data_IF_333820492835
#
_entry.id   IF_333820492835
#
_cell.length_a   1.000
_cell.length_b   1.000
_cell.length_c   1.000
_cell.angle_alpha   90.00
_cell.angle_beta   90.00
_cell.angle_gamma   90.00
#
_symmetry.space_group_name_H-M   'P 1'
#
loop_
_entity.id
_entity.type
_entity.pdbx_description
1 polymer ?
#
# COMPACT_ATOMS: atom_id res chain seq x y z
N UNK A 1 20.72 -1.03 29.51
CA UNK A 1 19.87 -0.58 30.10
C UNK A 1 19.23 1.02 29.45
N UNK A 2 18.45 1.08 28.38
CA UNK A 2 18.32 2.51 27.72
C UNK A 2 16.74 2.78 28.05
N UNK A 3 16.69 3.77 28.65
CA UNK A 3 15.52 4.50 28.71
C UNK A 3 15.21 5.33 27.42
N UNK A 4 13.81 5.03 26.56
CA UNK A 4 13.34 6.20 25.72
C UNK A 4 13.16 7.53 26.59
N UNK A 5 13.22 8.70 25.75
CA UNK A 5 13.26 9.81 26.15
C UNK A 5 11.87 10.12 25.09
N UNK A 6 10.45 10.73 25.45
CA UNK A 6 9.65 10.96 24.31
C UNK A 6 9.60 12.48 24.13
N UNK A 7 9.99 12.72 23.45
CA UNK A 7 10.28 14.46 22.74
C UNK A 7 8.70 15.24 22.19
N UNK A 8 8.31 15.34 23.59
CA UNK A 8 6.57 16.05 22.77
C UNK A 8 7.22 17.32 22.67
N UNK A 9 7.04 18.13 21.03
CA UNK A 9 7.71 19.12 20.78
C UNK A 9 6.75 20.04 20.85
N UNK A 10 7.02 20.93 21.57
CA UNK A 10 6.47 22.28 21.62
C UNK A 10 6.86 23.02 21.27
N UNK A 11 6.33 23.87 19.87
CA UNK A 11 7.00 24.38 19.04
C UNK A 11 6.79 25.92 19.97
N UNK A 12 8.08 26.45 20.49
CA UNK A 12 8.07 27.64 21.04
C UNK A 12 8.13 29.07 19.97
N UNK A 13 7.45 30.08 19.78
CA UNK A 13 7.67 30.88 19.01
C UNK A 13 9.35 32.08 19.01
N UNK A 14 9.72 31.90 18.35
CA UNK A 14 10.84 33.00 18.53
C UNK A 14 10.83 33.57 18.00
N UNK A 15 11.24 35.23 18.76
CA UNK A 15 10.95 36.19 18.10
C UNK A 15 12.34 36.57 17.77
N UNK A 16 12.95 36.77 16.85
CA UNK A 16 14.02 37.69 16.44
C UNK A 16 13.70 39.20 16.28
N UNK A 17 14.28 40.00 16.28
CA UNK A 17 14.39 41.52 16.04
C UNK A 17 15.68 41.82 15.63
N UNK A 18 15.95 42.12 14.39
CA UNK A 18 17.07 42.96 13.79
C UNK A 18 16.76 43.81 12.61
N UNK A 19 17.58 45.01 13.23
CA UNK A 19 17.77 46.60 13.03
C UNK A 19 18.88 46.47 11.82
N UNK A 20 18.31 46.52 10.33
CA UNK A 20 19.43 46.23 9.20
C UNK A 20 19.41 47.57 9.05
N UNK A 21 20.41 48.18 8.30
CA UNK A 21 20.81 48.91 7.65
C UNK A 21 20.68 48.87 5.99
N UNK A 22 19.94 49.70 5.25
CA UNK A 22 19.85 49.91 4.04
C UNK A 22 21.44 49.24 3.22
N UNK A 23 21.24 48.41 2.28
CA UNK A 23 21.75 48.27 1.02
C UNK A 23 21.36 47.63 -0.11
N UNK A 24 21.14 48.70 -1.07
CA UNK A 24 20.22 48.55 -2.33
C UNK A 24 20.57 47.28 -2.99
N UNK A 25 19.97 45.98 -3.02
CA UNK A 25 19.45 44.96 -3.59
C UNK A 25 18.25 44.63 -3.55
N UNK A 26 17.42 44.23 -5.16
CA UNK A 26 16.45 43.91 -5.30
C UNK A 26 16.08 42.44 -5.19
N UNK A 27 17.01 41.90 -3.83
CA UNK A 27 16.51 40.44 -4.21
C UNK A 27 16.35 40.33 -3.27
N UNK A 28 14.88 39.03 -3.21
CA UNK A 28 14.40 38.32 -2.03
C UNK A 28 15.24 37.60 -1.13
N UNK A 29 15.05 37.73 0.36
CA UNK A 29 15.36 37.07 1.15
C UNK A 29 15.14 35.07 0.72
N UNK A 30 16.11 34.78 0.79
CA UNK A 30 15.91 33.50 1.40
C UNK A 30 15.92 32.76 2.81
N UNK A 31 15.21 32.23 2.96
CA UNK A 31 14.62 31.42 4.62
C UNK A 31 15.68 30.25 4.51
N UNK A 32 15.94 29.90 5.62
CA UNK A 32 15.88 28.01 5.75
C UNK A 32 14.94 27.12 5.53
N UNK A 33 15.48 26.13 4.95
CA UNK A 33 14.86 25.67 3.92
C UNK A 33 14.05 24.48 4.65
N UNK A 34 13.29 23.75 4.73
CA UNK A 34 12.62 22.56 5.20
C UNK A 34 12.83 21.34 4.59
N UNK A 35 12.89 20.49 5.02
CA UNK A 35 12.50 18.92 4.33
C UNK A 35 11.25 18.33 4.99
N UNK A 36 11.18 16.84 4.34
CA UNK A 36 9.93 16.06 4.58
C UNK A 36 8.68 16.51 4.61
N UNK A 37 8.26 17.51 3.94
CA UNK A 37 7.16 18.25 4.12
C UNK A 37 5.98 17.70 3.51
N UNK A 38 4.67 17.57 4.55
CA UNK A 38 3.92 16.47 3.38
C UNK A 38 2.99 17.36 2.38
N UNK A 39 2.47 16.37 1.19
CA UNK A 39 2.30 16.67 0.24
C UNK A 39 0.77 17.90 0.01
N UNK A 40 0.75 17.55 1.35
CA UNK A 40 -0.74 18.80 1.42
C UNK A 40 -0.72 19.68 2.37
N UNK A 41 1.14 19.72 2.84
CA UNK A 41 0.81 20.91 3.70
C UNK A 41 0.34 22.29 3.89
N UNK A 42 -0.73 22.69 4.73
CA UNK A 42 -0.92 24.16 4.76
C UNK A 42 -0.14 24.85 5.30
N UNK A 43 0.08 26.19 5.13
CA UNK A 43 1.44 26.66 5.76
C UNK A 43 0.29 28.54 6.03
N UNK A 44 1.09 28.69 6.79
CA UNK A 44 0.45 29.86 7.43
C UNK A 44 1.65 30.69 8.07
N UNK A 45 1.61 32.11 7.36
CA UNK A 45 2.23 32.79 7.33
C UNK A 45 1.72 34.08 8.33
N UNK A 46 3.02 35.00 9.16
CA UNK A 46 2.32 36.05 10.12
C UNK A 46 3.33 36.93 9.79
N UNK A 47 2.60 38.31 9.63
CA UNK A 47 3.17 39.79 9.22
C UNK A 47 3.28 40.20 10.82
N UNK A 48 3.84 41.43 10.67
CA UNK A 48 3.83 42.33 11.67
C UNK A 48 2.60 43.18 11.31
N UNK A 49 1.74 43.37 10.38
CA UNK A 49 0.69 45.02 10.21
C UNK A 49 -0.24 43.70 9.27
N UNK A 50 -1.42 43.89 9.35
CA UNK A 50 -2.46 43.67 8.41
C UNK A 50 -1.90 43.73 7.62
N UNK A 51 -2.72 42.47 6.31
CA UNK A 51 -2.38 42.55 4.82
C UNK A 51 -3.45 42.80 4.24
N UNK A 52 -3.26 43.51 2.89
CA UNK A 52 -4.85 43.89 1.81
C UNK A 52 -4.87 42.64 0.74
N UNK A 53 -5.96 41.81 1.21
CA UNK A 53 -6.30 40.53 0.65
C UNK A 53 -6.18 40.84 -0.69
N UNK A 54 -6.82 41.58 -1.38
CA UNK A 54 -6.70 42.05 -2.65
C UNK A 54 -5.20 41.81 -3.37
N UNK A 55 -3.78 42.15 -2.30
CA UNK A 55 -2.93 41.94 -2.71
C UNK A 55 -2.15 40.81 -2.86
N UNK A 56 -2.63 39.83 -2.26
CA UNK A 56 -2.39 38.21 -2.06
C UNK A 56 -2.18 37.55 -3.57
N UNK A 57 -2.92 37.54 -4.36
CA UNK A 57 -3.05 36.78 -5.19
C UNK A 57 -2.14 36.12 -6.26
N UNK A 58 -1.16 37.42 -6.75
CA UNK A 58 0.21 37.76 -7.35
C UNK A 58 1.55 37.65 -6.50
N UNK A 59 1.11 37.86 -5.24
CA UNK A 59 2.37 38.10 -4.28
C UNK A 59 2.89 37.00 -3.20
N UNK A 60 1.61 35.86 -3.67
CA UNK A 60 2.12 34.91 -2.52
C UNK A 60 1.67 33.44 -3.30
N UNK A 61 2.82 33.00 -3.51
CA UNK A 61 2.35 31.64 -4.36
C UNK A 61 3.33 30.51 -3.74
N UNK A 62 2.79 29.55 -4.17
CA UNK A 62 3.81 28.05 -4.52
C UNK A 62 4.52 27.92 -5.92
N UNK A 63 5.82 27.69 -5.72
CA UNK A 63 6.61 27.34 -7.37
C UNK A 63 7.17 26.13 -6.93
N UNK A 64 6.95 24.78 -8.29
CA UNK A 64 8.00 24.05 -8.85
C UNK A 64 9.73 24.38 -8.68
N UNK A 65 10.60 23.76 -9.13
CA UNK A 65 11.74 23.93 -8.97
C UNK A 65 12.08 24.55 -10.97
N UNK A 66 11.20 24.26 -12.04
CA UNK A 66 10.90 24.47 -13.18
C UNK A 66 10.16 26.21 -13.26
N UNK A 67 10.09 26.69 -12.31
CA UNK A 67 8.99 27.83 -11.95
C UNK A 67 7.98 27.54 -12.23
N UNK A 68 7.20 26.84 -12.65
CA UNK A 68 6.02 26.68 -12.70
C UNK A 68 5.43 26.95 -11.37
N UNK A 69 3.95 27.53 -11.19
CA UNK A 69 3.06 27.96 -10.36
C UNK A 69 2.59 27.15 -9.68
N UNK A 70 2.26 26.99 -8.59
CA UNK A 70 1.36 26.02 -7.93
C UNK A 70 -0.25 26.54 -7.76
N UNK A 71 -1.07 25.95 -8.51
CA UNK A 71 -2.47 26.35 -7.52
C UNK A 71 -2.86 26.19 -6.05
N UNK A 72 -2.96 27.28 -6.00
CA UNK A 72 -3.49 27.14 -4.01
C UNK A 72 -4.88 27.64 -3.51
N UNK A 73 -5.26 27.35 -2.50
CA UNK A 73 -6.19 28.27 -1.74
C UNK A 73 -5.45 29.37 -0.85
N UNK A 74 -6.07 30.38 -0.94
CA UNK A 74 -5.53 31.15 -0.04
C UNK A 74 -6.97 32.05 0.85
N UNK A 75 -6.59 32.21 2.17
CA UNK A 75 -7.45 33.42 3.00
C UNK A 75 -6.43 33.94 3.82
N UNK A 76 -7.19 35.24 4.07
CA UNK A 76 -6.43 36.55 4.72
C UNK A 76 -7.23 36.64 6.16
N UNK A 77 -6.60 36.68 6.85
CA UNK A 77 -7.04 36.58 8.10
C UNK A 77 -6.13 37.80 8.86
N UNK A 78 -6.18 39.36 9.27
CA UNK A 78 -6.00 40.30 9.93
C UNK A 78 -3.99 40.31 8.72
N UNK A 79 -3.27 40.06 9.74
CA UNK A 79 -1.99 39.83 9.69
C UNK A 79 -1.58 38.43 9.30
N UNK A 80 -2.59 37.54 8.79
CA UNK A 80 -2.14 36.41 8.54
C UNK A 80 -2.49 35.70 6.95
N UNK A 81 -1.76 34.99 6.33
CA UNK A 81 -2.09 34.69 5.33
C UNK A 81 -1.75 33.48 5.14
N UNK A 82 -2.93 32.05 5.03
CA UNK A 82 -2.99 30.84 4.63
C UNK A 82 -3.03 30.43 3.85
N UNK A 83 -2.14 29.41 3.01
CA UNK A 83 -2.12 29.06 1.93
C UNK A 83 -2.16 27.51 1.86
N UNK A 84 -2.90 26.78 0.70
CA UNK A 84 -2.72 25.41 0.66
C UNK A 84 -3.11 25.11 -0.76
N UNK A 85 -2.02 23.80 -0.81
CA UNK A 85 -2.44 22.79 -2.22
C UNK A 85 -3.64 22.71 -2.92
N UNK A 86 -4.51 23.03 -3.68
CA UNK A 86 -5.50 22.25 -4.15
C UNK A 86 -5.55 21.07 -4.25
N UNK A 87 -4.53 19.99 -4.64
CA UNK A 87 -3.76 18.94 -5.32
C UNK A 87 -2.64 18.57 -4.24
N UNK A 88 -2.64 17.46 -4.44
CA UNK A 88 -1.18 17.07 -3.60
C UNK A 88 0.04 17.40 -4.42
N UNK A 89 0.82 17.76 -3.91
CA UNK A 89 1.89 18.28 -4.19
C UNK A 89 3.01 17.02 -4.92
N UNK A 90 3.96 16.45 -5.63
CA UNK A 90 4.93 15.88 -6.19
C UNK A 90 5.69 15.04 -4.51
N UNK A 91 5.69 14.03 -4.78
CA UNK A 91 6.93 13.61 -3.53
C UNK A 91 8.07 13.59 -3.91
N UNK A 92 8.97 13.78 -2.98
CA UNK A 92 10.60 13.97 -3.33
C UNK A 92 10.90 15.51 -4.29
N UNK A 93 10.31 16.27 -4.06
CA UNK A 93 10.22 17.20 -5.00
C UNK A 93 10.14 18.62 -4.51
N UNK A 94 11.33 19.27 -4.73
CA UNK A 94 11.67 20.62 -4.68
C UNK A 94 10.33 21.60 -4.89
N UNK A 95 10.35 22.45 -4.02
CA UNK A 95 9.44 23.89 -4.03
C UNK A 95 9.61 24.98 -2.97
N UNK A 96 9.38 25.62 -3.40
CA UNK A 96 9.52 27.04 -2.83
C UNK A 96 7.91 27.56 -2.43
N UNK A 97 8.07 28.62 -1.40
CA UNK A 97 7.40 29.41 -1.26
C UNK A 97 7.71 30.66 -1.40
N UNK A 98 6.81 31.56 -2.29
CA UNK A 98 7.31 32.91 -2.67
C UNK A 98 6.15 34.12 -1.61
N UNK A 99 6.85 34.77 -1.23
CA UNK A 99 6.10 35.90 -0.80
C UNK A 99 7.04 36.96 -1.94
N UNK A 100 6.10 38.02 -2.48
CA UNK A 100 7.12 39.19 -2.90
C UNK A 100 7.08 40.42 -2.39
N UNK A 101 8.03 41.12 -2.56
CA UNK A 101 7.87 42.23 -2.25
C UNK A 101 6.94 43.20 -2.15
N UNK A 102 6.00 42.92 -3.32
CA UNK A 102 4.97 43.59 -4.02
C UNK A 102 3.29 43.27 -2.96
N UNK A 103 3.74 42.89 -1.73
CA UNK A 103 2.52 42.43 -1.26
C UNK A 103 2.71 43.53 -0.25
N UNK A 104 1.22 44.15 0.22
CA UNK A 104 0.48 45.36 0.66
C UNK A 104 0.26 45.15 1.87
N UNK A 105 0.54 46.21 3.26
CA UNK A 105 -0.76 46.24 4.07
C UNK A 105 -2.03 46.80 4.09
N UNK A 106 -2.96 46.55 4.35
CA UNK A 106 -4.37 47.42 4.00
C UNK A 106 -4.07 49.17 4.47
N UNK A 107 -3.18 49.62 4.70
CA UNK A 107 -2.40 50.95 4.98
C UNK A 107 -1.86 51.05 3.29
N UNK A 108 -2.00 50.39 2.14
CA UNK A 108 -1.05 50.34 1.04
C UNK A 108 0.54 50.51 0.64
N UNK A 109 0.78 49.79 1.96
CA UNK A 109 2.52 50.09 1.99
C UNK A 109 3.15 48.72 1.65
N UNK A 110 4.22 48.54 0.80
CA UNK A 110 4.45 47.59 0.09
C UNK A 110 5.67 46.77 1.57
N UNK A 111 5.50 45.22 1.22
CA UNK A 111 7.24 45.00 1.90
C UNK A 111 8.16 45.56 1.80
N UNK A 112 9.17 45.58 2.46
CA UNK A 112 10.50 46.34 2.50
C UNK A 112 11.25 45.17 1.60
N UNK A 113 11.55 43.59 1.84
CA UNK A 113 12.23 42.70 1.30
C UNK A 113 10.82 41.60 0.63
N UNK A 114 11.22 40.92 -0.42
CA UNK A 114 10.84 39.54 -0.29
C UNK A 114 11.25 38.55 -0.18
N UNK A 115 10.21 37.53 0.40
CA UNK A 115 10.83 36.38 1.03
C UNK A 115 10.59 35.11 0.12
N UNK A 116 12.07 34.20 0.29
CA UNK A 116 11.76 32.63 -0.32
C UNK A 116 11.42 32.03 0.76
N UNK A 117 10.59 30.75 0.54
CA UNK A 117 10.97 29.86 1.92
C UNK A 117 11.40 28.11 1.07
N UNK A 118 12.41 27.39 1.01
CA UNK A 118 12.39 26.30 -0.18
C UNK A 118 12.17 25.08 1.35
N UNK A 119 11.23 24.28 0.09
CA UNK A 119 11.14 23.09 1.00
C UNK A 119 10.97 21.89 0.47
N UNK A 120 11.57 20.79 0.50
CA UNK A 120 11.42 19.51 -0.06
C UNK A 120 10.13 18.71 0.01
N UNK A 121 9.07 18.27 -0.60
CA UNK A 121 8.14 17.59 0.13
C UNK A 121 8.89 15.55 0.39
N UNK A 122 7.92 15.22 1.48
CA UNK A 122 8.28 13.76 1.82
C UNK A 122 8.71 13.26 0.80
N UNK A 123 9.34 12.46 1.17
CA UNK A 123 9.44 10.70 0.17
C UNK A 123 8.13 10.07 0.19
N UNK A 124 7.86 9.20 -0.95
CA UNK A 124 6.46 8.46 -0.87
C UNK A 124 6.34 7.53 -0.01
N UNK A 125 7.72 6.79 0.09
CA UNK A 125 8.46 6.12 1.09
C UNK A 125 8.21 6.50 2.63
N UNK A 126 8.20 7.42 2.82
CA UNK A 126 8.57 8.10 3.99
C UNK A 126 7.41 8.86 4.51
N UNK A 127 6.45 8.92 3.63
CA UNK A 127 4.92 9.16 4.33
C UNK A 127 3.95 8.27 4.95
N UNK A 128 4.48 6.75 4.49
CA UNK A 128 4.55 5.62 4.96
C UNK A 128 4.58 4.88 5.90
N UNK A 129 5.61 5.12 6.50
CA UNK A 129 6.66 5.10 7.69
C UNK A 129 5.76 5.67 8.85
N UNK A 130 5.41 6.65 8.93
CA UNK A 130 4.41 7.05 10.00
C UNK A 130 3.14 6.09 10.69
N UNK A 131 2.71 4.99 10.02
CA UNK A 131 2.22 3.96 10.60
C UNK A 131 2.30 3.21 11.45
N UNK A 132 1.40 2.82 12.70
CA UNK A 132 2.17 1.57 13.12
C UNK A 132 1.12 1.04 12.49
N UNK A 133 2.16 -0.36 11.98
CA UNK A 133 1.23 -1.39 12.13
C UNK A 133 0.39 -1.97 12.87
N UNK A 134 -1.02 -2.71 12.86
CA UNK A 134 -1.88 -3.56 13.35
C UNK A 134 -1.42 -4.94 13.48
N UNK A 135 -0.74 -5.29 12.39
CA UNK A 135 -0.03 -6.62 12.20
C UNK A 135 1.21 -6.82 11.11
N UNK A 136 1.89 -6.99 10.75
CA UNK A 136 2.98 -7.51 10.12
C UNK A 136 2.96 -9.20 9.94
N UNK A 137 3.42 -9.09 8.87
CA UNK A 137 3.60 -10.53 7.59
C UNK A 137 4.68 -10.59 7.14
N UNK A 138 6.14 -11.98 7.94
CA UNK A 138 6.89 -12.49 6.58
C UNK A 138 6.68 -12.52 5.42
N UNK A 139 7.26 -12.43 4.40
CA UNK A 139 6.84 -12.58 2.46
C UNK A 139 8.34 -12.78 1.99
N UNK A 140 7.88 -13.69 0.95
CA UNK A 140 8.36 -14.00 0.08
C UNK A 140 9.78 -12.83 -0.17
N UNK A 141 10.41 -11.77 0.25
CA UNK A 141 10.79 -10.70 -0.26
C UNK A 141 11.61 -10.73 1.21
N UNK A 142 13.04 -9.92 1.26
CA UNK A 142 13.43 -9.32 2.53
C UNK A 142 12.98 -7.88 2.94
N UNK A 143 11.46 -8.22 2.86
CA UNK A 143 10.67 -6.93 3.59
C UNK A 143 9.96 -7.81 4.49
N UNK A 144 8.96 -6.91 5.44
CA UNK A 144 7.58 -7.16 5.96
C UNK A 144 6.60 -6.66 5.45
N UNK A 145 5.22 -7.50 5.13
CA UNK A 145 3.95 -6.50 4.86
C UNK A 145 3.68 -6.32 6.37
N UNK A 146 3.16 -4.50 6.28
CA UNK A 146 2.60 -3.98 7.34
C UNK A 146 1.18 -3.42 6.90
N UNK A 147 0.05 -4.40 8.21
CA UNK A 147 -0.99 -3.65 7.62
C UNK A 147 -1.22 -2.27 8.34
N UNK A 148 -1.54 -1.60 8.05
CA UNK A 148 -1.68 -0.25 8.96
C UNK A 148 -3.14 -0.40 9.88
N UNK A 149 -4.27 -0.41 9.10
CA UNK A 149 -5.78 -0.87 9.86
C UNK A 149 -6.22 -2.10 9.84
N UNK A 150 -6.99 -2.74 11.15
CA UNK A 150 -8.02 -3.42 11.34
C UNK A 150 -9.32 -3.14 10.64
N UNK A 151 -9.34 -2.19 10.29
CA UNK A 151 -10.69 -2.15 9.30
C UNK A 151 -10.61 -1.89 7.83
N UNK A 152 -11.01 -3.53 7.34
CA UNK A 152 -11.36 -4.26 6.44
C UNK A 152 -11.66 -3.08 5.24
N UNK A 153 -12.36 -2.16 5.19
CA UNK A 153 -12.72 -1.19 4.78
C UNK A 153 -12.00 -0.57 4.18
N UNK A 154 -10.63 -0.71 4.56
CA UNK A 154 -9.59 0.48 4.51
C UNK A 154 -8.27 -0.45 4.44
N UNK A 155 -8.32 -1.31 3.83
CA UNK A 155 -7.10 -2.25 3.82
C UNK A 155 -6.46 -2.55 2.51
N UNK A 156 -5.40 -2.42 3.09
CA UNK A 156 -3.99 -2.29 2.25
C UNK A 156 -2.82 -2.60 2.92
N UNK A 157 -1.92 -3.36 2.49
CA UNK A 157 -0.53 -3.54 3.12
C UNK A 157 0.85 -3.01 2.41
N UNK A 158 1.29 -2.81 3.24
CA UNK A 158 2.84 -1.94 2.84
C UNK A 158 3.88 -2.57 3.03
N UNK A 159 4.48 -2.65 2.22
CA UNK A 159 6.28 -3.58 2.13
C UNK A 159 6.97 -2.50 2.90
N UNK A 160 7.62 -2.80 4.23
CA UNK A 160 8.78 -2.11 4.75
C UNK A 160 9.80 -3.15 4.82
N UNK A 161 11.05 -2.27 4.31
CA UNK A 161 12.55 -2.87 4.40
C UNK A 161 13.22 -1.70 4.90
N UNK A 162 14.20 -1.98 6.07
CA UNK A 162 14.63 -1.13 7.07
C UNK A 162 13.69 0.38 7.24
N UNK A 163 12.89 0.39 7.69
CA UNK A 163 12.06 1.54 7.89
C UNK A 163 11.22 2.10 6.50
N UNK A 164 11.63 2.00 5.41
CA UNK A 164 11.28 1.69 4.10
C UNK A 164 10.56 1.74 3.78
N UNK A 165 8.69 2.37 2.98
CA UNK A 165 8.33 0.90 1.99
C UNK A 165 8.71 1.08 0.49
N UNK A 166 8.77 -0.54 0.32
CA UNK A 166 9.43 -1.05 -0.87
C UNK A 166 8.29 -1.75 -1.69
N UNK A 167 7.46 -1.78 -1.52
CA UNK A 167 5.92 -2.36 -1.86
C UNK A 167 4.65 -2.03 -1.49
N UNK A 168 3.43 -2.12 -2.15
CA UNK A 168 2.53 -1.77 -1.66
C UNK A 168 1.22 -2.97 -2.05
N UNK A 169 -0.47 -2.94 -1.72
CA UNK A 169 -1.22 -3.79 -2.04
C UNK A 169 -2.53 -2.92 -1.45
N UNK A 170 -3.18 -2.54 -2.50
CA UNK A 170 -4.44 -1.90 -2.44
C UNK A 170 -5.31 -2.61 -3.18
N UNK A 171 -6.90 -2.39 -2.10
CA UNK A 171 -7.91 -2.99 -2.59
C UNK A 171 -9.00 -2.53 -2.65
N UNK A 172 -8.59 -1.13 -1.94
CA UNK A 172 -9.99 0.09 -1.54
C UNK A 172 -10.84 0.49 -2.85
N UNK A 173 -12.39 0.04 -3.33
CA UNK A 173 -12.92 0.40 -4.17
C UNK A 173 -13.09 2.46 -4.50
N UNK A 174 -12.15 2.86 -5.50
CA UNK A 174 -12.38 4.09 -5.73
C UNK A 174 -10.84 4.68 -5.16
N UNK A 175 -10.14 4.14 -4.96
CA UNK A 175 -8.55 4.24 -4.69
C UNK A 175 -7.70 4.68 -5.40
N UNK A 176 -6.45 5.40 -6.34
CA UNK A 176 -5.67 5.19 -6.89
C UNK A 176 -4.67 5.05 -6.59
N UNK A 177 -3.86 4.12 -6.98
CA UNK A 177 -2.43 3.94 -7.29
C UNK A 177 -2.05 3.81 -8.67
N UNK A 178 -0.79 4.30 -9.20
CA UNK A 178 0.15 4.39 -10.63
C UNK A 178 -1.20 4.97 -11.42
N UNK A 179 -2.01 5.98 -11.08
CA UNK A 179 -3.03 6.51 -12.17
C UNK A 179 -3.78 5.56 -12.56
N UNK A 180 -4.37 4.83 -11.97
CA UNK A 180 -5.31 3.44 -11.93
C UNK A 180 -6.03 3.67 -11.13
N UNK A 181 -7.63 3.31 -10.75
CA UNK A 181 -8.35 3.15 -9.50
C UNK A 181 -8.65 1.62 -9.66
N UNK A 182 -8.45 1.12 -8.43
CA UNK A 182 -9.59 -0.28 -7.93
C UNK A 182 -10.58 0.27 -8.30
N UNK A 183 -11.55 -0.50 -8.82
CA UNK A 183 -12.74 -0.73 -10.03
C UNK A 183 -12.39 -0.33 -11.56
N UNK A 184 -11.29 0.00 -11.96
CA UNK A 184 -11.02 0.45 -13.84
C UNK A 184 -11.27 -0.60 -14.09
N UNK A 185 -11.55 -0.35 -15.59
CA UNK A 185 -11.63 -1.62 -16.41
C UNK A 185 -10.19 -1.82 -16.58
N UNK A 186 -10.07 -3.80 -16.87
CA UNK A 186 -8.58 -3.83 -17.52
C UNK A 186 -8.65 -2.74 -19.31
N UNK A 187 -9.26 -2.52 -19.53
CA UNK A 187 -9.26 -2.30 -20.97
C UNK A 187 -8.61 -0.71 -20.74
N UNK A 188 -9.23 0.13 -19.74
CA UNK A 188 -8.63 1.13 -18.92
C UNK A 188 -7.45 1.10 -18.56
N UNK A 189 -6.72 -0.40 -18.02
CA UNK A 189 -5.20 -0.40 -18.07
C UNK A 189 -4.40 -0.47 -19.08
N UNK A 190 -4.95 -1.38 -19.93
CA UNK A 190 -4.05 -1.22 -21.39
C UNK A 190 -4.14 -0.29 -21.75
N UNK A 191 -5.12 0.95 -22.18
CA UNK A 191 -5.01 1.66 -22.88
C UNK A 191 -4.24 2.86 -22.21
N UNK A 192 -4.23 2.73 -21.17
CA UNK A 192 -2.50 3.63 -20.61
C UNK A 192 -1.76 3.42 -20.57
N UNK A 193 -1.11 1.77 -20.20
CA UNK A 193 -0.02 1.22 -19.88
C UNK A 193 0.58 0.39 -21.19
N UNK A 194 -0.49 -0.15 -22.47
CA UNK A 194 -0.14 -0.94 -23.46
C UNK A 194 -0.44 -2.42 -23.05
N UNK A 195 -0.18 -3.22 -23.30
CA UNK A 195 -0.18 -4.69 -22.93
C UNK A 195 1.32 -4.84 -21.80
N UNK A 196 0.79 -5.88 -20.64
CA UNK A 196 1.46 -6.36 -19.95
C UNK A 196 3.16 -6.83 -19.79
N UNK A 197 3.95 -7.08 -19.40
CA UNK A 197 5.63 -7.53 -19.49
C UNK A 197 5.11 -9.20 -19.74
N UNK A 198 5.81 -9.71 -20.65
CA UNK A 198 5.27 -11.09 -20.65
C UNK A 198 6.58 -12.07 -19.93
N UNK A 199 7.20 -11.12 -19.01
CA UNK A 199 8.18 -11.71 -18.50
C UNK A 199 9.03 -10.49 -17.74
N UNK A 200 9.65 -10.79 -16.40
CA UNK A 200 10.29 -9.82 -15.27
C UNK A 200 11.54 -10.64 -15.97
N UNK A 201 12.74 -9.95 -16.58
CA UNK A 201 14.22 -10.67 -16.86
C UNK A 201 15.34 -10.38 -15.82
N UNK A 202 14.99 -11.39 -14.94
CA UNK A 202 16.96 -11.69 -14.07
C UNK A 202 17.54 -12.02 -14.09
N UNK A 203 19.03 -11.88 -14.58
CA UNK A 203 20.14 -12.79 -14.74
C UNK A 203 19.48 -12.92 -16.34
N UNK A 204 19.98 -14.71 -16.59
CA UNK A 204 19.50 -15.11 -17.50
C UNK A 204 18.16 -16.12 -17.44
N UNK A 205 17.37 -15.93 -16.63
CA UNK A 205 15.66 -16.57 -16.17
C UNK A 205 14.98 -15.55 -16.54
N UNK A 206 13.95 -15.63 -16.93
CA UNK A 206 12.88 -15.02 -17.09
C UNK A 206 11.24 -15.56 -15.85
N UNK A 207 10.79 -14.98 -15.55
CA UNK A 207 10.03 -15.47 -14.63
C UNK A 207 9.01 -13.85 -14.52
N UNK A 208 7.61 -14.19 -14.46
CA UNK A 208 6.38 -13.25 -14.29
C UNK A 208 5.15 -14.74 -14.01
N UNK A 209 3.93 -14.13 -13.03
CA UNK A 209 2.84 -14.86 -13.04
C UNK A 209 2.22 -14.69 -13.79
N UNK A 210 1.91 -14.05 -14.91
CA UNK A 210 0.92 -13.88 -15.66
C UNK A 210 0.11 -15.41 -15.19
N UNK A 211 -1.07 -15.01 -14.25
CA UNK A 211 -2.01 -15.48 -14.07
C UNK A 211 -2.79 -15.70 -14.98
N UNK A 212 -3.01 -17.09 -15.96
CA UNK A 212 -4.16 -17.48 -16.58
C UNK A 212 -4.84 -18.54 -16.13
N UNK A 213 -6.20 -18.31 -15.99
CA UNK A 213 -7.47 -19.23 -15.04
C UNK A 213 -7.42 -20.33 -15.96
N UNK A 214 -8.51 -21.30 -15.73
CA UNK A 214 -8.66 -22.74 -15.70
C UNK A 214 -9.08 -22.31 -17.71
N UNK A 215 -9.72 -21.62 -17.74
CA UNK A 215 -10.89 -20.88 -19.22
C UNK A 215 -9.96 -19.55 -20.18
N UNK A 216 -8.47 -19.63 -19.58
CA UNK A 216 -7.81 -19.17 -20.60
C UNK A 216 -7.90 -17.89 -20.15
N UNK A 217 -8.72 -17.13 -19.27
CA UNK A 217 -8.44 -15.50 -19.27
C UNK A 217 -7.25 -15.15 -18.59
N UNK A 218 -7.11 -13.89 -19.16
CA UNK A 218 -5.99 -12.97 -18.41
C UNK A 218 -6.35 -12.27 -17.16
N UNK A 219 -6.26 -12.71 -15.56
CA UNK A 219 -6.87 -12.33 -14.63
C UNK A 219 -5.59 -11.59 -14.46
N UNK A 220 -4.73 -11.39 -14.47
CA UNK A 220 -3.47 -10.45 -14.00
C UNK A 220 -2.79 -9.64 -15.32
N UNK A 221 -1.99 -8.50 -14.96
CA UNK A 221 -1.47 -7.30 -15.76
C UNK A 221 -0.12 -7.10 -14.75
N UNK A 222 0.74 -7.42 -15.50
CA UNK A 222 2.28 -6.94 -14.69
C UNK A 222 3.34 -5.32 -15.51
N UNK A 223 3.29 -4.41 -14.88
CA UNK A 223 3.89 -3.64 -15.97
C UNK A 223 5.21 -3.05 -15.08
N UNK A 224 6.45 -2.70 -16.21
CA UNK A 224 7.04 -1.75 -15.01
C UNK A 224 7.01 0.03 -14.95
N UNK A 225 6.43 0.15 -13.98
CA UNK A 225 6.16 2.45 -13.80
C UNK A 225 6.68 2.55 -12.95
N UNK A 226 7.29 3.46 -13.41
CA UNK A 226 8.14 4.56 -12.58
C UNK A 226 9.27 3.94 -11.49
N UNK A 227 9.88 2.94 -12.13
CA UNK A 227 11.15 1.73 -11.16
C UNK A 227 10.43 1.16 -10.68
N UNK A 228 8.79 0.71 -10.66
CA UNK A 228 8.13 -0.31 -9.83
C UNK A 228 7.76 -1.52 -10.83
N UNK A 229 7.26 -2.65 -10.11
CA UNK A 229 6.99 -3.76 -10.75
C UNK A 229 5.48 -3.90 -9.87
N UNK A 230 4.51 -3.35 -11.14
CA UNK A 230 3.08 -2.74 -10.53
C UNK A 230 2.41 -4.12 -11.07
N UNK A 231 1.63 -5.14 -10.55
CA UNK A 231 0.39 -6.04 -10.75
C UNK A 231 -1.16 -5.55 -10.89
N UNK A 232 -1.84 -5.08 -11.56
CA UNK A 232 -3.11 -5.02 -11.23
C UNK A 232 -3.52 -6.57 -11.65
N UNK A 233 -4.64 -6.99 -10.77
CA UNK A 233 -5.39 -8.13 -10.78
C UNK A 233 -6.49 -7.67 -10.97
N UNK A 234 -7.60 -8.49 -11.97
CA UNK A 234 -8.36 -8.70 -12.39
C UNK A 234 -9.65 -9.24 -12.20
N UNK A 235 -10.63 -9.05 -11.82
CA UNK A 235 -11.64 -9.94 -11.49
C UNK A 235 -12.39 -10.87 -12.60
N UNK A 236 -12.34 -11.84 -13.16
CA UNK A 236 -12.98 -12.43 -14.21
C UNK A 236 -14.39 -12.54 -14.22
N UNK A 237 -14.76 -12.65 -12.91
CA UNK A 237 -16.45 -12.48 -12.10
C UNK A 237 -16.84 -11.50 -12.30
N UNK A 238 -16.10 -10.10 -12.54
CA UNK A 238 -17.07 -9.15 -12.65
C UNK A 238 -16.31 -7.56 -13.70
N UNK A 239 -16.98 -8.21 -15.38
CA UNK A 239 -16.27 -7.83 -16.35
C UNK A 239 -14.50 -7.31 -16.25
N UNK A 240 -13.85 -7.81 -15.81
CA UNK A 240 -12.55 -7.69 -15.61
C UNK A 240 -12.25 -6.15 -14.91
N UNK A 241 -12.75 -6.04 -13.88
CA UNK A 241 -12.30 -4.48 -13.61
C UNK A 241 -10.93 -5.17 -12.53
N UNK A 242 -10.16 -4.16 -12.16
CA UNK A 242 -9.38 -4.24 -11.24
C UNK A 242 -9.83 -3.85 -9.73
N UNK A 243 -9.46 -5.46 -9.72
CA UNK A 243 -9.73 -5.76 -8.48
C UNK A 243 -8.65 -5.45 -7.15
N UNK A 244 -7.72 -5.55 -7.07
CA UNK A 244 -6.20 -4.82 -6.30
C UNK A 244 -5.18 -4.41 -7.52
N UNK A 245 -4.05 -3.98 -6.75
CA UNK A 245 -3.04 -3.70 -7.27
C UNK A 245 -1.76 -3.90 -6.18
N UNK A 246 -0.87 -4.86 -6.21
CA UNK A 246 -0.18 -4.96 -6.07
C UNK A 246 1.66 -4.23 -6.41
N UNK A 247 2.29 -3.67 -5.92
CA UNK A 247 3.72 -3.39 -6.63
C UNK A 247 4.97 -3.75 -5.59
N UNK A 248 6.08 -3.70 -6.05
CA UNK A 248 7.33 -4.20 -5.46
C UNK A 248 8.32 -3.38 -6.19
N UNK A 249 9.08 -2.36 -5.68
CA UNK A 249 10.18 -1.64 -6.25
C UNK A 249 11.06 -2.89 -7.01
N UNK A 250 11.28 -2.21 -8.15
CA UNK A 250 12.43 -3.25 -8.84
C UNK A 250 13.83 -3.50 -8.21
N UNK A 251 14.57 -2.78 -7.83
CA UNK A 251 15.47 -3.04 -6.80
C UNK A 251 15.27 -4.51 -5.78
N UNK A 252 13.93 -4.00 -5.00
CA UNK A 252 13.84 -5.04 -4.26
C UNK A 252 13.22 -6.61 -5.03
N UNK A 253 12.42 -6.10 -6.02
CA UNK A 253 11.72 -7.22 -6.97
C UNK A 253 13.63 -7.77 -7.51
N UNK A 254 14.38 -7.38 -7.89
CA UNK A 254 15.75 -7.94 -8.30
C UNK A 254 16.63 -7.69 -7.23
N UNK A 255 16.37 -7.82 -6.09
CA UNK A 255 17.19 -8.62 -4.91
C UNK A 255 16.43 -10.29 -4.19
N UNK A 256 15.79 -10.40 -4.75
CA UNK A 256 15.19 -12.19 -4.75
C UNK A 256 15.99 -13.22 -4.96
N UNK A 257 16.86 -14.00 -4.34
CA UNK A 257 17.17 -15.15 -4.06
C UNK A 257 16.75 -16.06 -5.33
N UNK A 258 15.49 -16.18 -5.53
CA UNK A 258 15.10 -16.99 -6.61
C UNK A 258 13.20 -16.58 -6.29
N UNK A 259 12.68 -17.48 -7.42
CA UNK A 259 11.24 -17.09 -7.68
C UNK A 259 10.60 -17.10 -6.26
N UNK A 260 11.05 -18.42 -6.06
CA UNK A 260 10.51 -18.62 -3.97
C UNK A 260 11.02 -18.72 -3.23
N UNK A 261 10.76 -18.38 -2.17
CA UNK A 261 11.31 -17.90 -0.91
C UNK A 261 11.88 -18.96 -0.24
N UNK A 262 12.94 -19.06 0.47
CA UNK A 262 13.56 -20.41 1.49
C UNK A 262 12.41 -20.29 2.49
N UNK A 263 12.00 -21.42 2.72
CA UNK A 263 11.00 -21.82 4.15
C UNK A 263 11.63 -21.65 4.58
N UNK A 264 10.73 -21.16 6.24
CA UNK A 264 10.54 -20.90 7.26
C UNK A 264 9.82 -21.10 8.07
N UNK A 265 9.62 -21.16 9.41
CA UNK A 265 8.15 -21.33 10.18
C UNK A 265 7.89 -19.94 10.03
N UNK A 266 8.53 -19.15 9.78
CA UNK A 266 7.89 -17.52 10.29
C UNK A 266 7.39 -17.09 9.49
N UNK A 267 8.01 -17.80 7.75
CA UNK A 267 7.15 -17.49 6.58
C UNK A 267 6.13 -18.46 5.90
N UNK A 268 5.90 -19.38 6.98
CA UNK A 268 4.59 -20.24 6.86
C UNK A 268 3.52 -19.73 7.83
N UNK A 269 3.66 -19.10 8.88
CA UNK A 269 2.94 -18.31 9.51
C UNK A 269 2.38 -17.71 9.06
N UNK A 270 3.15 -16.46 8.50
CA UNK A 270 2.88 -15.26 7.79
C UNK A 270 1.99 -15.00 6.53
N UNK A 271 2.59 -16.44 5.96
CA UNK A 271 1.63 -16.80 5.09
C UNK A 271 0.01 -17.02 5.22
N UNK A 272 -0.34 -18.06 6.30
CA UNK A 272 -1.14 -18.34 6.81
C UNK A 272 -2.31 -17.25 7.57
N UNK A 273 -1.69 -16.33 8.11
CA UNK A 273 -1.99 -15.04 8.44
C UNK A 273 -2.63 -13.78 7.53
N UNK A 274 -1.59 -14.16 7.29
CA UNK A 274 -1.95 -13.09 5.30
C UNK A 274 -3.22 -13.59 4.96
N UNK A 275 -3.32 -15.21 4.78
CA UNK A 275 -4.60 -15.55 3.88
C UNK A 275 -5.69 -15.58 4.51
N UNK A 276 -5.70 -15.66 6.05
CA UNK A 276 -7.30 -15.14 6.53
C UNK A 276 -7.27 -13.15 6.22
N UNK A 277 -6.61 -12.59 6.27
CA UNK A 277 -7.04 -10.95 6.67
C UNK A 277 -7.13 -10.86 5.15
N UNK A 278 -6.73 -11.45 3.58
CA UNK A 278 -7.20 -11.40 2.45
C UNK A 278 -8.61 -11.90 2.80
N UNK A 279 -8.98 -13.26 2.43
CA UNK A 279 -10.43 -13.58 2.85
C UNK A 279 -11.16 -12.93 3.55
N UNK A 280 -10.79 -12.01 4.46
CA UNK A 280 -11.77 -11.53 5.53
C UNK A 280 -12.11 -9.89 4.37
N UNK A 281 -10.95 -9.32 4.08
CA UNK A 281 -10.91 -8.28 3.15
C UNK A 281 -12.15 -8.40 2.59
N UNK A 282 -11.98 -9.58 1.70
CA UNK A 282 -12.85 -9.80 0.51
C UNK A 282 -14.29 -10.17 0.83
N UNK A 283 -14.74 -10.81 1.74
CA UNK A 283 -16.11 -10.79 2.59
C UNK A 283 -16.17 -10.03 2.77
N UNK A 284 -15.84 -8.50 3.63
CA UNK A 284 -16.34 -7.82 4.27
C UNK A 284 -16.81 -6.42 2.66
N UNK A 285 -15.89 -6.30 1.90
CA UNK A 285 -16.19 -5.78 0.42
C UNK A 285 -17.65 -6.17 -0.16
N UNK A 286 -17.76 -7.69 0.40
CA UNK A 286 -19.45 -8.08 -0.36
C UNK A 286 -20.18 -7.86 1.30
N UNK A 287 -19.74 -7.42 1.69
CA UNK A 287 -20.88 -6.85 2.96
C UNK A 287 -21.20 -7.92 4.15
N UNK A 288 -20.41 -9.18 3.95
CA UNK A 288 -20.32 -9.74 4.98
C UNK A 288 -19.58 -9.65 6.13
N UNK A 289 -19.38 -10.30 7.05
CA UNK A 289 -18.78 -10.70 8.18
C UNK A 289 -17.34 -11.25 7.89
N UNK A 290 -16.14 -11.12 8.40
CA UNK A 290 -15.31 -11.48 8.79
C UNK A 290 -15.23 -12.60 9.51
N UNK A 291 -14.37 -13.77 9.07
CA UNK A 291 -14.75 -14.83 9.77
C UNK A 291 -13.43 -15.37 10.97
N UNK A 292 -13.80 -15.62 12.19
CA UNK A 292 -13.23 -16.00 13.30
C UNK A 292 -11.97 -16.78 13.27
N UNK A 293 -10.48 -16.33 12.93
CA UNK A 293 -9.94 -16.94 12.77
C UNK A 293 -9.13 -18.30 14.10
N UNK A 294 -9.09 -19.57 13.55
CA UNK A 294 -8.68 -20.65 15.10
C UNK A 294 -7.33 -21.19 14.58
N UNK A 295 -5.98 -20.35 14.65
CA UNK A 295 -4.99 -21.09 14.38
C UNK A 295 -4.59 -22.31 15.46
N UNK A 296 -5.25 -22.65 16.55
CA UNK A 296 -5.17 -23.62 17.29
C UNK A 296 -5.16 -25.08 15.89
N UNK A 297 -5.86 -25.02 15.29
CA UNK A 297 -6.24 -26.07 13.81
C UNK A 297 -5.41 -25.74 12.91
N UNK A 298 -4.77 -24.77 12.60
CA UNK A 298 -3.50 -24.64 11.67
C UNK A 298 -2.93 -25.99 11.35
N UNK A 299 -2.68 -26.85 12.22
CA UNK A 299 -1.81 -28.03 12.23
C UNK A 299 -2.61 -29.30 11.48
N UNK A 300 -3.88 -28.93 11.16
CA UNK A 300 -4.90 -29.97 10.48
C UNK A 300 -4.55 -29.62 9.21
N UNK A 301 -4.94 -28.58 8.66
CA UNK A 301 -4.51 -28.13 7.59
C UNK A 301 -2.87 -28.02 7.00
N UNK A 302 -2.13 -27.84 7.94
CA UNK A 302 -0.44 -27.74 7.59
C UNK A 302 -0.17 -29.59 6.94
N UNK A 303 -0.47 -30.65 7.91
CA UNK A 303 -0.52 -32.06 7.50
C UNK A 303 -0.95 -32.58 6.36
N UNK A 304 -1.84 -31.39 5.63
CA UNK A 304 -2.90 -31.69 4.10
C UNK A 304 -1.88 -31.11 3.40
N UNK A 305 -1.08 -29.93 3.50
CA UNK A 305 -0.53 -29.05 2.63
C UNK A 305 0.75 -30.00 2.59
N UNK A 306 1.15 -30.71 3.57
CA UNK A 306 2.67 -31.50 3.64
C UNK A 306 2.13 -32.75 3.11
N UNK A 307 1.50 -33.30 3.23
CA UNK A 307 0.94 -34.60 2.51
C UNK A 307 0.71 -33.82 0.71
N UNK A 308 0.21 -33.47 0.59
CA UNK A 308 0.57 -33.06 -0.95
C UNK A 308 1.71 -32.60 -1.76
N UNK A 309 2.19 -31.99 -1.00
CA UNK A 309 3.41 -31.30 -1.73
C UNK A 309 5.08 -32.25 -1.19
N UNK A 310 4.82 -33.71 0.12
CA UNK A 310 5.68 -34.73 -0.13
C UNK A 310 5.28 -35.85 -0.91
N UNK A 311 3.89 -36.33 -1.67
CA UNK A 311 3.14 -37.16 -2.31
C UNK A 311 2.88 -36.47 -3.97
N UNK A 312 3.33 -35.51 -4.35
CA UNK A 312 3.25 -34.96 -5.53
C UNK A 312 1.98 -35.28 -6.22
N UNK A 313 0.97 -35.05 -5.24
CA UNK A 313 -0.87 -34.71 -5.31
C UNK A 313 -1.20 -33.24 -5.14
N UNK A 314 -2.43 -33.74 -5.67
CA UNK A 314 -2.72 -31.78 -5.61
C UNK A 314 -4.50 -32.33 -5.47
N UNK A 315 -5.15 -32.60 -4.28
CA UNK A 315 -6.58 -32.80 -4.05
C UNK A 315 -7.02 -32.53 -2.74
N UNK A 316 -8.45 -32.53 -3.03
CA UNK A 316 -9.11 -32.40 -1.63
C UNK A 316 -9.26 -33.76 -0.91
N UNK A 317 -8.98 -35.25 -1.71
CA UNK A 317 -8.95 -36.44 -0.72
C UNK A 317 -7.56 -36.70 -0.94
N UNK A 318 -6.81 -36.88 0.79
CA UNK A 318 -5.78 -37.14 0.78
C UNK A 318 -6.38 -38.88 0.47
N UNK A 319 -4.48 -39.16 0.58
CA UNK A 319 -4.17 -40.49 0.36
C UNK A 319 -5.05 -41.88 0.66
N UNK A 320 -5.28 -41.69 1.56
CA UNK A 320 -6.07 -42.83 2.48
C UNK A 320 -7.92 -42.38 2.46
N UNK A 321 -8.14 -41.54 1.51
CA UNK A 321 -9.31 -42.07 1.08
C UNK A 321 -10.28 -40.55 1.96
N UNK A 322 -9.70 -39.80 3.12
CA UNK A 322 -10.24 -39.09 3.76
C UNK A 322 -10.48 -36.95 3.12
N UNK A 323 -11.73 -36.80 3.16
CA UNK A 323 -11.76 -35.70 2.41
C UNK A 323 -11.47 -34.09 4.07
N UNK A 324 -11.67 -33.47 3.60
CA UNK A 324 -11.26 -31.84 4.97
C UNK A 324 -12.12 -32.38 5.74
N UNK A 325 -13.62 -32.74 6.01
CA UNK A 325 -14.55 -32.81 7.02
C UNK A 325 -14.01 -33.90 7.80
N UNK A 326 -13.47 -35.53 7.33
CA UNK A 326 -12.65 -35.99 8.17
C UNK A 326 -11.46 -35.65 8.59
N UNK A 327 -10.90 -35.29 8.11
CA UNK A 327 -9.23 -34.84 8.64
C UNK A 327 -10.00 -33.42 9.79
N UNK A 328 -10.63 -32.68 9.62
CA UNK A 328 -11.18 -31.53 10.37
C UNK A 328 -11.47 -32.41 11.75
N UNK A 329 -12.41 -33.25 11.85
CA UNK A 329 -12.98 -33.97 12.70
C UNK A 329 -12.12 -34.93 13.55
N UNK A 330 -10.90 -35.25 12.89
CA UNK A 330 -9.66 -36.18 13.70
C UNK A 330 -8.82 -35.44 14.37
N UNK A 331 -8.80 -33.90 13.36
CA UNK A 331 -7.98 -32.99 14.05
C UNK A 331 -8.78 -32.51 15.73
N UNK A 332 -9.61 -32.83 15.67
CA UNK A 332 -10.84 -32.43 17.09
C UNK A 332 -11.64 -30.99 17.14
N UNK A 333 -11.80 -30.84 15.18
CA UNK A 333 -12.49 -29.64 15.22
C UNK A 333 -14.36 -30.25 15.08
N UNK A 334 -14.78 -28.97 16.11
CA UNK A 334 -16.48 -29.51 15.93
C UNK A 334 -16.87 -28.19 14.87
N UNK A 335 -18.00 -29.04 14.05
CA UNK A 335 -18.60 -28.23 13.03
C UNK A 335 -20.28 -28.68 12.46
N UNK A 336 -20.92 -28.27 12.18
CA UNK A 336 -22.05 -28.44 11.57
C UNK A 336 -22.31 -28.50 9.92
N UNK A 337 -21.35 -26.99 9.40
CA UNK A 337 -20.90 -27.61 7.84
C UNK A 337 -19.28 -26.96 8.08
N UNK A 338 -18.77 -27.21 6.33
CA UNK A 338 -17.76 -27.25 6.35
C UNK A 338 -16.96 -26.63 4.89
N UNK A 339 -15.76 -26.14 4.41
CA UNK A 339 -15.58 -26.11 2.87
C UNK A 339 -13.87 -25.95 3.06
N UNK A 340 -13.63 -26.36 1.58
CA UNK A 340 -12.05 -26.48 2.08
C UNK A 340 -11.51 -25.92 0.49
N UNK A 341 -10.88 -24.53 0.36
CA UNK A 341 -10.12 -24.35 -0.69
C UNK A 341 -8.70 -24.90 -0.25
N UNK A 342 -7.55 -25.15 -1.74
CA UNK A 342 -6.13 -25.59 -1.72
C UNK A 342 -5.95 -24.57 -3.27
N UNK A 343 -4.80 -24.18 -2.76
CA UNK A 343 -3.48 -23.50 -4.07
C UNK A 343 -2.31 -24.15 -3.66
N UNK A 344 -1.47 -23.88 -4.73
CA UNK A 344 -0.40 -24.39 -4.82
C UNK A 344 0.21 -23.77 -6.09
N UNK A 345 1.13 -23.10 -5.31
CA UNK A 345 2.92 -22.46 -6.81
C UNK A 345 2.34 -21.52 -6.89
N UNK A 346 1.55 -20.59 -6.22
CA UNK A 346 1.68 -19.13 -6.30
C UNK A 346 2.91 -18.84 -5.32
N UNK A 347 3.80 -18.25 -5.72
CA UNK A 347 4.28 -17.78 -5.02
C UNK A 347 4.29 -16.81 -3.59
N UNK A 348 2.90 -16.33 -3.30
CA UNK A 348 2.33 -16.08 -1.94
C UNK A 348 1.02 -15.46 -1.24
N UNK A 349 0.69 -15.49 -0.91
CA UNK A 349 -0.82 -15.55 -0.14
C UNK A 349 -1.32 -14.57 -0.53
N UNK A 350 -0.62 -13.18 -1.19
CA UNK A 350 -1.33 -12.70 -2.12
C UNK A 350 -1.93 -13.24 -3.71
N UNK A 351 -0.83 -13.74 -4.39
CA UNK A 351 -1.15 -14.40 -5.47
C UNK A 351 -1.83 -15.38 -5.27
N UNK A 352 -2.01 -16.06 -4.53
CA UNK A 352 -2.68 -17.48 -4.09
C UNK A 352 -4.02 -16.92 -3.95
N UNK A 353 -4.51 -15.80 -3.21
CA UNK A 353 -5.82 -15.51 -2.74
C UNK A 353 -6.64 -15.06 -4.05
N UNK A 354 -5.91 -13.94 -4.98
CA UNK A 354 -6.15 -13.23 -5.87
C UNK A 354 -6.81 -14.78 -7.22
N UNK A 355 -5.97 -15.63 -7.03
CA UNK A 355 -5.98 -17.00 -8.06
C UNK A 355 -7.35 -17.47 -7.82
N UNK A 356 -7.39 -18.15 -6.24
CA UNK A 356 -9.12 -18.48 -5.48
C UNK A 356 -10.19 -17.49 -5.99
N UNK A 357 -9.88 -16.61 -5.65
CA UNK A 357 -10.88 -15.70 -6.26
C UNK A 357 -11.50 -15.61 -7.77
N UNK A 358 -10.69 -15.67 -8.87
CA UNK A 358 -10.96 -15.87 -9.89
C UNK A 358 -11.29 -17.39 -10.25
N UNK A 359 -11.54 -18.16 -8.98
CA UNK A 359 -11.77 -19.89 -9.18
C UNK A 359 -13.31 -19.82 -8.78
N UNK A 360 -14.51 -20.03 -9.68
CA UNK A 360 -16.05 -19.90 -8.69
C UNK A 360 -16.19 -20.45 -7.49
N UNK A 361 -16.02 -22.15 -7.60
CA UNK A 361 -16.02 -22.85 -6.23
C UNK A 361 -15.58 -22.20 -5.26
N UNK A 362 -13.83 -21.66 -5.67
CA UNK A 362 -13.00 -21.23 -4.35
C UNK A 362 -13.99 -20.00 -3.90
N UNK A 363 -14.24 -19.08 -4.81
CA UNK A 363 -14.67 -17.82 -4.56
C UNK A 363 -15.93 -18.08 -3.72
N UNK A 364 -16.69 -18.77 -4.41
CA UNK A 364 -18.25 -19.34 -3.38
C UNK A 364 -17.71 -20.02 -1.90
N UNK A 365 -16.95 -20.70 -1.59
CA UNK A 365 -16.34 -21.06 -0.64
C UNK A 365 -16.06 -19.34 0.72
N UNK A 366 -15.29 -18.94 -0.33
CA UNK A 366 -14.48 -17.45 0.74
C UNK A 366 -15.73 -16.58 0.78
N UNK A 367 -16.40 -16.30 0.06
CA UNK A 367 -17.63 -15.57 0.06
C UNK A 367 -18.97 -16.12 0.82
N UNK A 368 -19.42 -17.53 1.24
CA UNK A 368 -20.15 -18.52 1.80
C UNK A 368 -20.43 -17.71 3.44
N UNK A 369 -21.48 -17.21 2.97
CA UNK A 369 -22.63 -16.83 4.43
C UNK A 369 -23.17 -17.46 5.63
N UNK A 370 -22.41 -18.61 5.73
CA UNK A 370 -22.69 -19.84 6.49
C UNK A 370 -21.09 -19.94 6.98
N UNK A 371 -20.27 -20.00 6.48
CA UNK A 371 -18.97 -19.79 7.54
C UNK A 371 -18.87 -19.02 8.29
N UNK A 372 -18.01 -19.12 9.36
CA UNK A 372 -18.03 -17.82 10.64
C UNK A 372 -16.83 -18.44 11.05
N UNK A 373 -15.68 -19.43 10.76
CA UNK A 373 -14.72 -19.86 11.25
C UNK A 373 -13.59 -20.14 9.99
N UNK A 374 -12.15 -20.04 9.85
CA UNK A 374 -11.54 -20.46 9.15
C UNK A 374 -10.37 -20.72 9.95
N UNK A 375 -8.98 -21.59 9.54
CA UNK A 375 -7.91 -21.68 9.45
C UNK A 375 -7.20 -22.37 8.58
N UNK A 376 -5.76 -22.05 8.16
CA UNK A 376 -5.12 -22.39 7.20
C UNK A 376 -4.02 -22.99 7.58
N UNK A 377 -3.18 -23.87 6.63
CA UNK A 377 -2.02 -24.19 6.68
C UNK A 377 -1.18 -24.68 5.36
N UNK A 378 -0.01 -23.70 5.94
CA UNK A 378 0.73 -24.20 4.58
C UNK A 378 1.96 -24.60 4.61
N UNK A 379 2.47 -25.44 3.71
CA UNK A 379 3.47 -26.44 3.71
C UNK A 379 4.02 -26.22 2.40
N UNK A 380 5.47 -26.35 2.02
CA UNK A 380 6.30 -26.30 0.93
C UNK A 380 7.16 -27.40 0.45
N UNK A 381 7.20 -27.80 -0.85
CA UNK A 381 7.39 -28.97 -1.34
C UNK A 381 9.45 -28.81 -1.32
N UNK A 382 10.19 -29.39 -1.66
CA UNK A 382 11.22 -29.65 -2.20
C UNK A 382 11.58 -28.41 -2.80
N UNK A 383 10.80 -27.69 -4.05
CA UNK A 383 11.38 -26.38 -4.80
C UNK A 383 11.01 -26.00 -4.27
N UNK A 384 10.74 -25.44 -2.88
CA UNK A 384 9.77 -24.56 -2.04
C UNK A 384 8.67 -23.57 -2.61
N UNK A 385 7.88 -24.45 -2.96
CA UNK A 385 6.78 -24.32 -3.64
C UNK A 385 6.02 -24.27 -2.55
N UNK A 386 4.70 -23.12 -2.34
CA UNK A 386 3.68 -23.45 -1.06
C UNK A 386 2.63 -23.82 -1.78
N UNK A 387 2.05 -24.84 -0.52
CA UNK A 387 0.58 -24.96 -1.00
C UNK A 387 0.11 -25.09 0.53
N UNK A 388 -1.09 -24.40 -0.07
CA UNK A 388 -2.39 -24.08 0.51
C UNK A 388 -3.69 -24.26 1.34
N UNK A 389 -3.85 -24.80 2.02
CA UNK A 389 -5.14 -25.22 2.86
C UNK A 389 -6.08 -24.71 3.17
N UNK A 390 -6.57 -24.35 3.00
CA UNK A 390 -7.94 -23.26 4.04
C UNK A 390 -9.03 -23.70 4.60
N UNK A 391 -9.46 -24.21 5.61
CA UNK A 391 -10.50 -24.91 6.11
C UNK A 391 -11.68 -23.72 6.56
N UNK A 392 -12.87 -23.96 5.87
CA UNK A 392 -13.70 -23.04 6.25
C UNK A 392 -14.69 -23.90 7.43
N UNK A 393 -15.46 -23.39 8.48
CA UNK A 393 -16.44 -24.54 9.08
C UNK A 393 -17.44 -23.07 9.85
N UNK A 394 -18.50 -24.13 10.30
CA UNK A 394 -19.54 -22.98 11.43
C UNK A 394 -19.63 -24.30 12.53
N UNK A 395 -20.21 -23.83 13.42
CA UNK A 395 -20.32 -24.67 14.70
C UNK A 395 -21.68 -24.53 15.05
#
# INVERSE_FOLDING_TARGET
MNKSSSMMGIIIPILFSATLMITGTTESKEWDSFSDVPVNKQWTITFNKPIAADSVNQNVYIQDHFANKITIQTTVSENKITITPTSNLQYDTNYKVVVTNNLKTTSGKAMNQGIIIPFKTIAKSDAISAHTAVKSFPTEYDFTWEMPSSNYNQFNLVGIKNGKAVAGYETTVGKFAFGVQVGSSRNAVKAKYGEPLKHIKKNQRNYTQTYIDKYNNETSGTYLIDGQYVTFFYDAHEQNIVRSITWVNAHTEMSKPGFFATPSDELREGFEELMVELINQARVAEGLKPLTYTPGFNGVARKHSESMANNNYFGHVNLVGQRGGARMKNGGVSFSWWGENLAYGQYSSIYAHEALMNSLGHRENILRKEFTHIFVGVEFNSKNQPYFTMNFYSI
#
